data_IF_485319740946
#
_entry.id   IF_485319740946
#
_cell.length_a   1.000
_cell.length_b   1.000
_cell.length_c   1.000
_cell.angle_alpha   90.00
_cell.angle_beta   90.00
_cell.angle_gamma   90.00
#
_symmetry.space_group_name_H-M   'P 1'
#
loop_
_entity.id
_entity.type
_entity.pdbx_description
1 polymer ?
#
# COMPACT_ATOMS: atom_id res chain seq x y z
N UNK A 1 -11.63 10.31 12.46
CA UNK A 1 -12.55 9.51 11.01
C UNK A 1 -12.00 8.12 11.25
N UNK A 2 -13.20 7.17 11.69
CA UNK A 2 -12.91 5.89 11.51
C UNK A 2 -13.29 5.34 9.74
N UNK A 3 -12.40 5.16 10.08
CA UNK A 3 -11.92 4.09 8.39
C UNK A 3 -12.64 2.66 8.68
N UNK A 4 -14.19 2.99 8.17
CA UNK A 4 -14.88 1.51 8.31
C UNK A 4 -14.22 0.66 8.02
N UNK A 5 -13.62 0.11 8.33
CA UNK A 5 -12.67 -1.26 8.34
C UNK A 5 -13.52 -2.57 6.74
N UNK A 6 -14.96 -2.69 6.79
CA UNK A 6 -15.44 -3.51 6.31
C UNK A 6 -16.31 -2.80 5.12
N UNK A 7 -15.49 -1.72 4.54
CA UNK A 7 -16.01 -1.78 3.16
C UNK A 7 -15.79 -3.02 2.23
N UNK A 8 -16.20 -4.21 2.22
CA UNK A 8 -15.27 -5.56 1.41
C UNK A 8 -16.00 -5.50 0.34
N UNK A 9 -15.47 -4.63 -0.91
CA UNK A 9 -15.45 -4.39 -2.52
C UNK A 9 -15.56 -5.68 -3.03
N UNK A 10 -17.11 -5.87 -3.28
CA UNK A 10 -17.09 -7.17 -3.55
C UNK A 10 -17.26 -7.32 -5.02
N UNK A 11 -15.90 -7.30 -5.49
CA UNK A 11 -15.23 -6.89 -6.87
C UNK A 11 -13.69 -7.30 -6.87
N UNK A 12 -12.99 -6.67 -7.92
CA UNK A 12 -11.59 -7.49 -8.23
C UNK A 12 -10.75 -6.93 -7.42
N UNK A 13 -11.15 -5.61 -6.70
CA UNK A 13 -9.82 -5.12 -5.49
C UNK A 13 -10.36 -5.23 -4.33
N UNK A 14 -9.55 -5.88 -3.42
CA UNK A 14 -9.62 -5.92 -2.29
C UNK A 14 -9.29 -4.34 -1.13
N UNK A 15 -8.37 -3.88 -2.28
CA UNK A 15 -7.54 -2.32 -1.37
C UNK A 15 -8.73 -1.28 -2.23
N UNK A 16 -8.99 -0.42 -0.82
CA UNK A 16 -10.01 0.62 -0.99
C UNK A 16 -9.68 2.06 -2.11
N UNK A 17 -8.24 1.70 -2.19
CA UNK A 17 -7.22 2.53 -2.85
C UNK A 17 -7.47 2.41 -4.24
N UNK A 18 -7.02 1.12 -4.36
CA UNK A 18 -7.21 0.56 -6.00
C UNK A 18 -8.76 0.54 -6.64
N UNK A 19 -9.60 0.08 -5.77
CA UNK A 19 -11.14 0.20 -6.56
C UNK A 19 -11.46 1.31 -6.36
N UNK A 20 -11.16 2.53 -5.63
CA UNK A 20 -11.51 3.85 -6.10
C UNK A 20 -10.83 4.38 -7.50
N UNK A 21 -9.95 4.09 -7.53
CA UNK A 21 -9.00 4.61 -9.11
C UNK A 21 -9.84 3.50 -10.01
N UNK A 22 -10.03 2.52 -9.96
CA UNK A 22 -10.50 1.20 -11.49
C UNK A 22 -11.69 2.23 -11.39
N UNK A 23 -13.09 2.51 -10.39
CA UNK A 23 -13.59 3.20 -11.16
C UNK A 23 -14.25 4.33 -11.16
N UNK A 24 -12.56 5.30 -10.95
CA UNK A 24 -12.76 6.19 -11.88
C UNK A 24 -12.61 5.84 -13.29
N UNK A 25 -11.45 4.98 -13.62
CA UNK A 25 -11.03 4.67 -14.95
C UNK A 25 -12.49 4.06 -16.08
N UNK A 26 -13.21 3.36 -15.21
CA UNK A 26 -14.08 2.48 -15.51
C UNK A 26 -15.16 4.22 -15.89
N UNK A 27 -15.25 5.45 -15.61
CA UNK A 27 -15.87 6.33 -16.02
C UNK A 27 -15.40 7.45 -16.81
N UNK A 28 -13.51 6.94 -17.20
CA UNK A 28 -13.43 7.43 -17.98
C UNK A 28 -13.45 6.83 -19.63
N UNK A 29 -12.73 7.92 -20.74
CA UNK A 29 -12.90 7.10 -22.37
C UNK A 29 -11.64 5.93 -22.59
N UNK A 30 -10.94 5.19 -21.47
CA UNK A 30 -10.36 4.04 -21.94
C UNK A 30 -11.51 3.17 -22.82
N UNK A 31 -10.11 2.96 -23.96
CA UNK A 31 -10.44 1.32 -24.67
C UNK A 31 -10.53 0.51 -23.96
N UNK A 32 -11.19 -1.04 -24.29
CA UNK A 32 -11.18 -2.34 -23.98
C UNK A 32 -9.72 -2.64 -23.26
N UNK A 33 -9.08 -2.28 -24.66
CA UNK A 33 -7.36 -3.07 -24.39
C UNK A 33 -6.65 -2.31 -22.89
N UNK A 34 -6.78 -0.86 -23.19
CA UNK A 34 -6.49 0.17 -22.23
C UNK A 34 -6.94 -0.56 -20.64
N UNK A 35 -7.97 -0.53 -20.32
CA UNK A 35 -8.99 -0.88 -19.27
C UNK A 35 -8.38 -2.26 -19.04
N UNK A 36 -7.94 -3.04 -19.52
CA UNK A 36 -7.07 -4.52 -19.61
C UNK A 36 -5.47 -4.05 -18.69
N UNK A 37 -4.78 -3.35 -19.46
CA UNK A 37 -3.63 -2.95 -19.35
C UNK A 37 -3.79 -2.48 -17.72
N UNK A 38 -4.39 -1.03 -17.69
CA UNK A 38 -4.42 -0.44 -16.36
C UNK A 38 -5.42 -1.62 -15.24
N UNK A 39 -5.92 -2.13 -15.25
CA UNK A 39 -6.48 -3.32 -14.35
C UNK A 39 -5.28 -4.07 -13.98
N UNK A 40 -4.99 -4.36 -14.34
CA UNK A 40 -3.16 -5.54 -14.48
C UNK A 40 -2.50 -4.51 -13.35
N UNK A 41 -1.64 -3.22 -13.82
CA UNK A 41 -1.24 -2.09 -12.88
C UNK A 41 -1.73 -1.80 -11.84
N UNK A 42 -3.23 -1.89 -11.63
CA UNK A 42 -4.11 -1.51 -10.25
C UNK A 42 -3.86 -2.48 -9.52
N UNK A 43 -3.63 -4.18 -10.18
CA UNK A 43 -3.70 -5.61 -9.31
C UNK A 43 -2.20 -5.22 -8.51
N UNK A 44 -0.96 -4.64 -9.22
CA UNK A 44 0.22 -4.59 -8.50
C UNK A 44 0.16 -3.92 -7.85
N UNK A 45 -0.65 -2.32 -7.88
CA UNK A 45 -0.81 -1.58 -7.06
C UNK A 45 -1.41 -2.24 -5.39
N UNK A 46 -2.25 -3.04 -6.02
CA UNK A 46 -3.06 -3.32 -4.50
C UNK A 46 -1.80 -4.42 -3.77
N UNK A 47 -0.99 -4.98 -4.71
CA UNK A 47 -0.30 -6.41 -3.82
C UNK A 47 1.26 -5.77 -3.41
N UNK A 48 1.00 -4.45 -3.87
CA UNK A 48 2.05 -3.32 -3.09
C UNK A 48 1.85 -2.61 -2.25
N UNK A 49 0.34 -2.65 -2.14
CA UNK A 49 -0.18 -2.31 -0.72
C UNK A 49 -0.44 -3.03 0.73
N UNK A 50 -0.49 -4.45 0.23
CA UNK A 50 -1.24 -5.49 1.00
C UNK A 50 0.48 -6.04 1.58
N UNK A 51 1.36 -5.61 0.87
CA UNK A 51 3.06 -5.67 1.30
C UNK A 51 3.26 -5.04 1.94
N UNK A 52 3.25 -3.50 1.84
CA UNK A 52 3.60 -2.14 2.63
C UNK A 52 3.02 -2.80 4.47
N UNK A 53 1.86 -2.63 3.92
CA UNK A 53 0.84 -3.14 5.32
C UNK A 53 1.31 -4.25 6.01
N UNK A 54 1.67 -5.11 5.68
CA UNK A 54 2.06 -6.04 6.46
C UNK A 54 3.63 -6.11 6.76
N UNK A 55 4.41 -5.96 6.26
CA UNK A 55 5.78 -4.87 6.76
C UNK A 55 6.21 -3.60 7.98
N UNK A 56 4.67 -3.16 7.69
CA UNK A 56 3.91 -1.92 8.73
C UNK A 56 3.70 -2.92 9.68
N UNK A 57 3.00 -3.71 9.69
CA UNK A 57 2.22 -4.60 10.89
C UNK A 57 3.37 -4.88 11.47
N UNK A 58 4.56 -6.19 11.06
CA UNK A 58 5.49 -6.56 11.62
C UNK A 58 6.14 -5.34 12.31
N UNK A 59 6.61 -3.84 11.86
CA UNK A 59 7.57 -3.28 12.16
C UNK A 59 6.66 -2.85 13.64
N UNK A 60 5.47 -2.48 13.40
CA UNK A 60 4.53 -2.36 15.14
C UNK A 60 4.83 -3.42 15.74
N UNK A 61 4.99 -4.72 15.40
CA UNK A 61 4.53 -5.79 16.48
C UNK A 61 6.09 -5.48 17.09
N UNK A 62 7.03 -5.46 16.48
CA UNK A 62 8.52 -5.02 16.91
C UNK A 62 8.61 -4.29 17.79
N UNK A 63 8.09 -2.85 17.42
CA UNK A 63 7.95 -1.85 18.43
C UNK A 63 7.21 -2.08 20.04
N UNK A 64 6.03 -2.25 19.61
CA UNK A 64 5.68 -2.68 21.15
C UNK A 64 6.00 -4.02 21.79
N UNK A 65 6.91 -4.97 20.98
CA UNK A 65 7.68 -5.76 22.08
C UNK A 65 8.55 -5.27 22.35
N UNK A 66 9.61 -3.87 22.03
CA UNK A 66 10.43 -3.20 22.43
C UNK A 66 10.38 -2.36 24.10
N UNK A 67 8.88 -1.74 23.42
CA UNK A 67 8.24 -1.18 24.70
C UNK A 67 7.85 -1.89 25.80
N UNK A 68 7.46 -2.80 25.76
CA UNK A 68 6.99 -3.76 26.88
C UNK A 68 8.42 -4.20 27.23
N UNK A 69 9.24 -4.67 26.73
CA UNK A 69 10.74 -5.05 27.69
C UNK A 69 11.27 -4.04 28.14
N UNK A 70 10.93 -2.68 27.75
CA UNK A 70 11.64 -1.55 28.69
C UNK A 70 11.34 -1.49 30.32
N UNK A 71 11.14 -2.42 30.65
CA UNK A 71 10.89 -2.26 32.32
C UNK A 71 12.15 -3.51 32.60
N UNK A 72 12.84 -3.87 31.98
CA UNK A 72 14.41 -4.80 32.44
C UNK A 72 15.19 -4.86 31.42
N UNK A 73 16.27 -4.41 32.04
CA UNK A 73 17.68 -4.01 31.58
C UNK A 73 18.09 -5.57 30.85
N UNK A 74 17.68 -5.34 29.65
CA UNK A 74 18.64 -6.44 28.76
C UNK A 74 19.07 -5.99 27.51
N UNK A 75 20.56 -6.55 27.35
CA UNK A 75 21.17 -5.81 25.96
C UNK A 75 20.51 -6.46 24.87
N UNK A 76 19.85 -5.29 24.28
CA UNK A 76 19.72 -5.39 22.82
C UNK A 76 20.90 -6.03 22.08
N UNK A 77 21.03 -7.05 22.12
CA UNK A 77 22.15 -7.61 20.70
C UNK A 77 21.67 -7.12 19.09
N UNK A 78 23.35 -6.42 18.98
CA UNK A 78 23.38 -6.01 17.69
C UNK A 78 22.69 -6.53 16.26
N UNK A 79 22.14 -7.60 16.67
CA UNK A 79 21.23 -8.71 15.47
C UNK A 79 20.06 -7.79 15.45
N UNK A 80 19.99 -7.71 16.72
CA UNK A 80 18.07 -6.96 16.83
C UNK A 80 17.57 -6.04 16.46
N UNK A 81 19.09 -4.76 16.61
CA UNK A 81 18.80 -3.68 16.11
C UNK A 81 18.99 -3.59 14.99
N UNK A 82 19.58 -4.11 14.06
CA UNK A 82 19.69 -4.61 12.69
C UNK A 82 18.66 -4.71 12.18
N UNK A 83 18.20 -5.97 12.27
CA UNK A 83 16.61 -6.85 12.06
C UNK A 83 15.66 -5.66 12.08
N UNK A 84 15.33 -4.70 13.10
CA UNK A 84 14.28 -3.71 13.28
C UNK A 84 14.55 -2.55 11.86
N UNK A 85 15.68 -2.01 12.22
CA UNK A 85 16.44 -1.08 10.67
C UNK A 85 16.14 -1.63 9.67
N UNK A 86 16.65 -2.96 9.80
CA UNK A 86 16.14 -3.65 8.11
C UNK A 86 14.73 -3.27 7.45
N UNK A 87 13.57 -3.77 8.49
CA UNK A 87 12.17 -3.68 8.28
C UNK A 87 11.93 -2.68 7.96
N UNK A 88 12.22 -1.53 9.29
CA UNK A 88 12.20 0.18 8.89
C UNK A 88 12.32 0.70 7.86
N UNK A 89 13.84 0.62 6.95
CA UNK A 89 14.50 0.78 5.65
C UNK A 89 13.23 -0.08 4.58
N UNK A 90 12.78 -1.09 5.12
CA UNK A 90 12.11 -1.67 3.45
C UNK A 90 10.26 -1.11 3.28
N UNK A 91 10.07 -0.83 4.78
CA UNK A 91 8.68 -0.34 5.08
C UNK A 91 8.94 1.43 3.91
N UNK A 92 9.61 2.07 4.38
CA UNK A 92 10.26 3.48 3.88
C UNK A 92 10.15 2.97 2.07
N UNK A 93 11.25 2.12 1.68
CA UNK A 93 11.18 1.79 0.58
C UNK A 93 9.64 1.61 -0.29
N UNK A 94 8.70 0.80 0.38
CA UNK A 94 7.60 0.23 -0.06
C UNK A 94 6.64 1.16 -0.17
N UNK A 95 6.69 2.13 1.10
CA UNK A 95 5.93 3.36 1.31
C UNK A 95 5.99 3.81 -0.45
N UNK A 96 7.03 4.59 -0.45
CA UNK A 96 7.91 5.29 -1.64
C UNK A 96 7.28 4.97 -3.07
N UNK A 97 7.57 3.33 -3.19
CA UNK A 97 7.21 2.93 -4.41
C UNK A 97 5.87 2.39 -4.80
N UNK A 98 4.73 2.29 -3.57
CA UNK A 98 3.68 2.42 -3.60
C UNK A 98 2.59 4.16 -4.02
N UNK A 99 3.55 5.22 -2.92
CA UNK A 99 3.34 6.23 -3.97
C UNK A 99 3.70 6.38 -5.02
N UNK A 100 4.54 6.10 -5.54
CA UNK A 100 5.21 6.77 -6.90
C UNK A 100 3.77 5.97 -8.20
N UNK A 101 3.78 4.90 -7.96
CA UNK A 101 2.91 3.86 -8.63
C UNK A 101 1.30 4.56 -8.82
N UNK A 102 0.83 4.89 -7.23
CA UNK A 102 -0.52 5.77 -7.00
C UNK A 102 -0.33 6.61 -7.96
N UNK A 103 0.45 7.80 -7.55
CA UNK A 103 0.73 8.99 -8.48
C UNK A 103 0.86 8.41 -10.05
N UNK A 104 0.94 7.66 -10.65
CA UNK A 104 0.98 7.48 -12.16
C UNK A 104 0.22 6.94 -12.69
N UNK A 105 -0.63 6.00 -11.50
CA UNK A 105 -2.01 5.44 -12.14
C UNK A 105 -3.32 6.80 -11.94
N UNK A 106 -3.39 7.52 -10.90
CA UNK A 106 -3.68 8.69 -10.74
C UNK A 106 -3.99 9.67 -11.71
N UNK A 107 -2.91 10.39 -11.88
CA UNK A 107 -2.10 11.25 -13.06
C UNK A 107 -2.70 10.50 -14.71
N UNK A 108 -2.30 8.73 -14.83
CA UNK A 108 -3.15 8.59 -16.15
C UNK A 108 -4.65 8.34 -16.21
N UNK A 109 -5.70 8.31 -15.48
CA UNK A 109 -6.74 8.33 -15.26
C UNK A 109 -7.44 9.71 -15.07
N UNK A 110 -6.66 10.35 -14.57
CA UNK A 110 -7.20 11.83 -14.58
C UNK A 110 -7.19 12.56 -15.88
N UNK A 111 -5.69 12.60 -16.68
CA UNK A 111 -5.60 13.01 -17.59
C UNK A 111 -6.52 12.78 -18.73
N UNK A 112 -7.25 11.09 -18.88
CA UNK A 112 -8.05 10.90 -19.90
C UNK A 112 -9.52 11.23 -19.47
N UNK A 113 -9.61 11.33 -18.11
CA UNK A 113 -11.11 11.67 -17.73
C UNK A 113 -11.08 13.45 -17.94
N UNK A 114 -9.99 14.09 -18.47
CA UNK A 114 -9.80 15.51 -18.51
C UNK A 114 -9.68 15.85 -20.07
N UNK A 115 -9.63 15.31 -21.08
CA UNK A 115 -9.75 15.03 -22.44
C UNK A 115 -10.73 15.45 -23.14
N UNK A 116 -11.72 15.88 -22.62
CA UNK A 116 -13.00 16.55 -23.07
C UNK A 116 -13.21 17.77 -23.35
#
# INVERSE_FOLDING_TARGET
MVYDKDFKFKGEFDEIQAARLWQLALKSEFNADELVELKEKLLHYQNRIKKLNYFSGQLQAHNLKKQNQDSDEMDEDSSGKNLHKHIENRVKELDGHVKKLHQQLEEKILNKHSEL
#
